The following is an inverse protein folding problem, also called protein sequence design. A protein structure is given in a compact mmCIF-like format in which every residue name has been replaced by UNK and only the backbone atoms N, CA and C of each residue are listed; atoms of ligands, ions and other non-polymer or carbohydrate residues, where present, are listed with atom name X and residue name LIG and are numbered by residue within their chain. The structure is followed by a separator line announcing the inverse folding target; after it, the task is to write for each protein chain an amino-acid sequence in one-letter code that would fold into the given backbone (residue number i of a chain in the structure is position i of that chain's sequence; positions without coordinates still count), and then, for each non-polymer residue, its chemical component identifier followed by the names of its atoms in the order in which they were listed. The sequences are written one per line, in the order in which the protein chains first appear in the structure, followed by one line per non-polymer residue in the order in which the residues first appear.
data_IF_604140192330
#
_entry.id   IF_604140192330
#
_cell.length_a   1.000
_cell.length_b   1.000
_cell.length_c   1.000
_cell.angle_alpha   90.00
_cell.angle_beta   90.00
_cell.angle_gamma   90.00
#
_symmetry.space_group_name_H-M   'P 1'
#
loop_
_entity.id
_entity.type
_entity.pdbx_description
1 polymer ?
#
# COMPACT_ATOMS: atom_id res chain seq x y z
N UNK A 1 21.54 22.55 16.39
CA UNK A 1 22.15 24.03 17.62
C UNK A 1 21.36 24.76 18.57
N UNK A 2 21.33 24.37 20.01
CA UNK A 2 21.16 24.55 21.14
C UNK A 2 22.12 26.22 20.95
N UNK A 3 20.72 26.98 21.84
CA UNK A 3 21.20 28.78 21.86
C UNK A 3 21.51 29.03 23.65
N UNK A 4 21.98 29.60 24.22
CA UNK A 4 22.18 30.10 25.49
C UNK A 4 21.71 31.64 25.57
N UNK A 5 20.88 31.67 26.27
CA UNK A 5 19.94 32.58 26.51
C UNK A 5 19.97 33.59 28.32
N UNK A 6 20.87 34.33 28.21
CA UNK A 6 20.66 35.21 29.66
C UNK A 6 19.51 36.14 29.70
N UNK A 7 19.20 36.20 30.97
CA UNK A 7 17.95 37.37 31.27
C UNK A 7 18.60 37.98 32.33
N UNK A 8 18.44 39.53 31.95
CA UNK A 8 19.11 40.37 32.54
C UNK A 8 18.93 41.53 33.59
N UNK A 9 16.99 41.61 33.03
CA UNK A 9 16.06 42.56 33.51
C UNK A 9 15.83 42.40 34.99
N UNK A 10 16.03 41.51 35.16
CA UNK A 10 15.89 41.04 37.33
C UNK A 10 17.04 41.01 37.79
N UNK A 11 17.88 40.41 37.47
CA UNK A 11 19.31 39.87 38.26
C UNK A 11 20.08 41.01 39.50
N UNK A 12 20.32 40.47 40.08
CA UNK A 12 21.08 41.30 41.61
C UNK A 12 22.59 41.67 40.69
N UNK A 13 23.42 42.51 41.71
CA UNK A 13 24.67 42.78 41.18
C UNK A 13 25.60 41.33 41.32
N UNK A 14 24.90 40.67 42.36
CA UNK A 14 25.58 39.58 43.07
C UNK A 14 25.70 38.70 41.78
N UNK A 15 24.84 38.27 41.66
CA UNK A 15 24.37 37.59 40.23
C UNK A 15 24.97 37.21 38.80
N UNK A 16 24.69 38.75 38.52
CA UNK A 16 25.72 38.93 37.52
C UNK A 16 26.94 38.74 37.90
N UNK A 17 27.73 38.86 38.18
CA UNK A 17 29.05 38.50 38.32
C UNK A 17 29.64 37.15 38.70
N UNK A 18 29.00 36.52 39.31
CA UNK A 18 28.71 34.87 39.49
C UNK A 18 28.75 34.21 38.51
N UNK A 19 27.28 34.84 37.72
CA UNK A 19 27.23 34.41 36.20
C UNK A 19 28.18 34.25 34.91
N UNK A 20 28.98 36.10 35.42
CA UNK A 20 29.63 36.03 34.34
C UNK A 20 31.33 35.49 34.49
N UNK A 21 31.76 35.39 35.57
CA UNK A 21 32.54 34.45 36.68
C UNK A 21 32.66 33.14 35.49
N UNK A 22 31.77 32.49 35.88
CA UNK A 22 31.36 31.25 35.58
C UNK A 22 31.79 30.92 34.18
N UNK A 23 30.96 31.79 33.22
CA UNK A 23 31.30 32.11 31.97
C UNK A 23 33.24 32.15 31.57
N UNK A 24 33.30 33.11 32.29
CA UNK A 24 34.95 32.88 32.31
C UNK A 24 35.50 31.81 32.00
N UNK A 25 35.25 30.90 33.47
CA UNK A 25 36.16 30.03 33.72
C UNK A 25 35.56 28.96 32.87
N UNK A 26 34.76 28.92 32.53
CA UNK A 26 34.38 27.37 31.38
C UNK A 26 35.12 27.59 30.26
N UNK A 27 35.24 28.58 29.82
CA UNK A 27 36.25 29.35 28.54
C UNK A 27 37.50 29.03 28.29
N UNK A 28 37.71 29.53 29.53
CA UNK A 28 39.04 29.39 29.73
C UNK A 28 39.68 27.78 29.65
N UNK A 29 38.88 27.32 30.13
CA UNK A 29 38.96 25.67 29.81
C UNK A 29 39.09 24.78 29.34
N UNK A 30 38.06 24.99 28.56
CA UNK A 30 37.77 24.01 26.89
C UNK A 30 38.32 24.97 25.96
N UNK A 31 39.20 24.76 25.68
CA UNK A 31 40.01 25.59 24.40
C UNK A 31 40.15 24.60 23.00
N UNK A 32 39.47 23.48 22.86
CA UNK A 32 39.39 23.08 21.79
C UNK A 32 38.05 22.76 20.64
N UNK A 33 37.10 23.24 21.69
CA UNK A 33 35.68 23.50 21.02
C UNK A 33 35.19 24.69 20.74
N UNK A 34 35.41 25.93 21.16
CA UNK A 34 35.53 27.09 20.81
C UNK A 34 36.87 27.43 20.45
N UNK A 35 36.58 27.82 19.06
CA UNK A 35 38.28 27.79 18.55
C UNK A 35 38.62 29.18 19.01
N UNK A 36 40.11 29.41 19.21
CA UNK A 36 41.14 30.59 19.84
C UNK A 36 41.64 30.91 18.26
N UNK A 37 41.45 32.20 18.59
CA UNK A 37 40.63 33.38 19.03
C UNK A 37 39.80 34.15 18.58
N UNK A 38 38.79 34.20 18.73
CA UNK A 38 37.60 35.60 18.74
C UNK A 38 37.62 36.59 19.83
N UNK A 39 37.80 37.71 19.72
CA UNK A 39 38.08 38.76 20.19
C UNK A 39 36.92 39.25 21.37
N UNK A 40 37.10 38.39 22.56
CA UNK A 40 36.45 39.19 23.49
C UNK A 40 36.05 38.68 24.99
N UNK A 41 36.93 37.08 25.03
CA UNK A 41 37.21 36.54 26.02
C UNK A 41 38.39 37.29 27.52
N UNK A 42 39.25 38.37 26.75
CA UNK A 42 40.06 39.36 27.54
C UNK A 42 39.74 40.38 27.85
N UNK A 43 38.86 41.00 27.06
CA UNK A 43 37.86 41.92 27.26
C UNK A 43 36.59 41.47 28.33
N UNK A 44 36.29 40.78 28.60
CA UNK A 44 34.90 40.09 29.30
C UNK A 44 35.52 39.85 30.58
N UNK A 45 36.52 38.91 30.69
CA UNK A 45 37.14 38.88 32.23
C UNK A 45 37.94 40.28 32.80
N UNK A 46 38.10 41.38 31.92
CA UNK A 46 38.51 42.52 32.35
C UNK A 46 37.75 42.88 32.77
N UNK A 47 36.18 43.18 31.95
CA UNK A 47 35.34 44.42 32.43
C UNK A 47 34.83 43.48 33.72
N UNK A 48 34.55 42.43 33.47
CA UNK A 48 34.05 41.49 34.82
C UNK A 48 34.79 41.90 36.47
N UNK A 49 36.13 41.89 36.41
CA UNK A 49 37.19 42.86 37.07
C UNK A 49 37.03 44.12 37.76
N UNK A 50 36.83 44.85 36.42
CA UNK A 50 36.15 46.30 36.71
C UNK A 50 34.73 46.26 37.47
N UNK A 51 33.79 45.74 37.03
CA UNK A 51 32.44 45.41 37.65
C UNK A 51 33.04 44.86 39.03
N UNK A 52 33.46 43.60 39.30
CA UNK A 52 32.98 43.68 40.70
C UNK A 52 33.70 44.59 41.47
N UNK A 53 35.40 45.21 41.20
CA UNK A 53 35.60 45.92 41.99
C UNK A 53 34.97 47.37 42.08
N UNK A 54 34.09 47.65 41.27
CA UNK A 54 33.22 48.66 41.56
C UNK A 54 32.44 48.73 42.32
N UNK A 55 31.75 47.26 42.70
CA UNK A 55 30.69 46.82 43.57
C UNK A 55 31.10 46.65 45.07
N UNK A 56 32.39 46.35 45.01
CA UNK A 56 33.11 46.15 46.37
C UNK A 56 33.69 47.17 46.75
N UNK A 57 33.98 48.41 46.43
CA UNK A 57 34.77 49.57 46.70
C UNK A 57 33.84 50.00 48.11
N UNK A 58 34.51 50.50 49.26
CA UNK A 58 33.81 51.17 50.81
C UNK A 58 32.99 52.26 50.05
N UNK A 59 33.24 53.12 49.37
CA UNK A 59 32.87 54.36 49.03
C UNK A 59 31.56 54.54 48.61
N UNK A 60 30.74 53.52 48.31
CA UNK A 60 29.38 53.86 47.46
C UNK A 60 28.29 54.67 47.08
N UNK A 61 28.52 55.83 47.92
CA UNK A 61 27.02 56.43 47.55
C UNK A 61 27.18 57.63 46.23
N UNK A 62 28.74 57.78 45.84
CA UNK A 62 28.63 58.64 44.94
C UNK A 62 29.01 57.65 43.66
N UNK A 63 29.15 56.74 43.70
CA UNK A 63 29.74 55.98 42.19
C UNK A 63 28.28 55.14 41.73
N UNK A 64 27.14 55.50 41.80
CA UNK A 64 26.22 54.79 41.37
C UNK A 64 25.92 54.51 39.92
N UNK A 65 26.27 55.66 39.15
CA UNK A 65 26.30 56.05 37.96
C UNK A 65 27.35 55.25 37.09
N UNK A 66 28.34 54.88 37.74
CA UNK A 66 29.70 54.22 37.23
C UNK A 66 29.56 52.65 37.00
N UNK A 67 28.72 52.57 38.61
CA UNK A 67 28.35 50.92 38.25
C UNK A 67 27.36 50.07 37.52
N UNK A 68 26.34 51.70 37.13
CA UNK A 68 25.48 51.81 35.93
C UNK A 68 26.38 51.09 34.95
N UNK A 69 27.06 51.93 34.78
CA UNK A 69 27.99 51.68 33.47
C UNK A 69 28.53 50.48 33.24
N UNK A 70 29.08 50.16 33.94
CA UNK A 70 30.12 49.11 33.89
C UNK A 70 29.10 47.86 33.99
N UNK A 71 28.16 47.91 34.69
CA UNK A 71 27.04 46.93 34.69
C UNK A 71 26.30 46.87 32.87
N UNK A 72 26.20 48.02 32.32
CA UNK A 72 25.37 47.78 31.23
C UNK A 72 26.44 47.75 30.01
N UNK A 73 27.44 47.85 30.13
CA UNK A 73 29.09 47.39 28.91
C UNK A 73 29.06 45.78 28.95
N UNK A 74 29.05 45.15 30.85
CA UNK A 74 29.52 43.74 30.76
C UNK A 74 28.00 42.88 30.41
N UNK A 75 26.55 43.61 30.47
CA UNK A 75 25.56 42.86 30.09
C UNK A 75 25.43 42.71 28.65
N UNK A 76 26.05 44.11 27.56
CA UNK A 76 26.10 44.29 26.11
C UNK A 76 27.09 43.16 25.68
N UNK A 77 28.23 42.93 26.40
CA UNK A 77 29.56 42.05 25.91
C UNK A 77 29.22 40.18 25.85
N UNK A 78 28.14 40.40 26.98
CA UNK A 78 27.70 38.70 27.49
C UNK A 78 26.71 38.41 26.50
N UNK A 79 25.68 39.49 25.91
CA UNK A 79 24.78 39.27 24.83
C UNK A 79 25.08 39.03 23.85
N UNK A 80 26.09 39.95 23.25
CA UNK A 80 26.74 39.53 22.25
C UNK A 80 27.48 38.48 22.19
N UNK A 81 28.30 37.59 22.90
CA UNK A 81 29.13 36.21 23.34
C UNK A 81 27.78 35.60 23.08
N UNK A 82 26.24 35.29 23.69
CA UNK A 82 25.52 34.45 23.72
C UNK A 82 24.72 34.48 22.43
N UNK A 83 25.25 34.95 21.64
CA UNK A 83 24.80 35.45 20.13
C UNK A 83 26.06 34.43 19.12
N UNK A 84 27.37 34.29 19.62
CA UNK A 84 28.37 33.76 18.88
C UNK A 84 28.15 32.27 19.22
N UNK A 85 27.85 31.75 20.85
CA UNK A 85 28.24 30.22 20.81
C UNK A 85 26.64 29.47 20.18
N UNK A 86 27.33 28.79 19.22
CA UNK A 86 26.28 28.33 18.18
C UNK A 86 26.52 26.61 18.08
N UNK A 87 27.44 26.71 18.84
CA UNK A 87 27.43 24.79 18.82
C UNK A 87 28.72 24.18 20.32
N UNK A 88 27.73 23.72 20.93
CA UNK A 88 28.11 23.36 22.05
C UNK A 88 28.37 21.60 21.99
N UNK A 89 29.73 21.05 21.49
CA UNK A 89 29.45 19.75 21.44
C UNK A 89 28.95 18.54 22.52
N UNK A 90 28.03 17.66 22.23
CA UNK A 90 27.30 16.49 23.61
C UNK A 90 27.91 16.65 24.76
N UNK A 91 29.40 16.79 24.53
CA UNK A 91 29.96 16.63 25.88
C UNK A 91 29.81 18.35 26.99
N UNK A 92 29.69 18.98 26.63
CA UNK A 92 29.48 19.87 27.43
C UNK A 92 28.28 20.49 27.70
N UNK A 93 26.71 20.00 27.46
CA UNK A 93 25.68 20.18 28.04
C UNK A 93 25.56 19.84 29.56
N UNK A 94 26.20 18.94 30.16
CA UNK A 94 26.46 18.89 31.48
C UNK A 94 26.91 19.70 32.52
N UNK A 95 28.06 20.59 32.14
CA UNK A 95 28.57 21.81 32.35
C UNK A 95 27.84 22.67 32.91
N UNK A 96 27.50 23.09 31.41
CA UNK A 96 26.14 24.14 31.32
C UNK A 96 25.19 24.04 32.06
N UNK A 97 24.40 23.00 32.21
CA UNK A 97 23.32 22.57 33.18
C UNK A 97 23.62 23.16 34.62
N UNK A 98 25.27 22.53 35.16
CA UNK A 98 25.51 22.48 36.50
C UNK A 98 25.87 23.59 37.20
N UNK A 99 25.93 25.05 35.94
CA UNK A 99 26.64 26.04 36.15
C UNK A 99 24.84 27.17 36.12
N UNK A 100 23.79 26.57 35.93
CA UNK A 100 22.36 27.23 36.49
C UNK A 100 21.80 27.53 35.20
N UNK A 101 22.31 27.37 33.51
CA UNK A 101 21.43 27.88 32.94
C UNK A 101 20.79 26.75 31.64
N UNK A 102 19.58 27.52 30.96
CA UNK A 102 18.45 26.70 30.67
C UNK A 102 19.31 27.01 29.16
N UNK A 103 19.44 25.34 28.27
CA UNK A 103 19.96 25.30 27.25
C UNK A 103 18.11 25.63 26.04
N UNK A 104 18.05 26.34 25.03
CA UNK A 104 16.96 25.72 25.19
C UNK A 104 17.39 26.03 22.82
N UNK A 105 16.27 23.93 22.58
CA UNK A 105 16.26 24.20 20.74
C UNK A 105 14.97 25.14 20.37
N UNK A 106 15.33 26.38 19.99
CA UNK A 106 14.39 26.82 19.20
C UNK A 106 15.22 28.56 18.32
N UNK A 107 15.09 28.12 16.61
CA UNK A 107 15.04 29.38 16.16
C UNK A 107 14.28 30.16 16.07
N UNK A 108 14.16 31.50 16.42
CA UNK A 108 13.52 32.58 16.19
C UNK A 108 13.74 33.74 15.53
N UNK A 109 12.98 34.98 15.13
CA UNK A 109 12.48 36.18 15.57
C UNK A 109 11.38 36.46 16.38
N UNK A 110 11.85 37.45 17.56
CA UNK A 110 11.14 38.57 18.19
C UNK A 110 9.77 39.10 18.81
N UNK A 111 9.36 39.01 19.83
CA UNK A 111 8.58 39.51 21.12
C UNK A 111 6.99 39.62 20.68
N UNK A 112 6.99 40.30 21.83
CA UNK A 112 6.28 39.91 23.66
C UNK A 112 5.99 38.48 23.98
N UNK A 113 5.71 38.28 25.18
CA UNK A 113 5.50 39.22 26.36
C UNK A 113 5.84 38.03 27.91
N UNK A 114 5.93 38.67 28.99
CA UNK A 114 6.40 37.86 30.29
C UNK A 114 5.40 37.21 31.15
N UNK A 115 5.54 35.95 32.02
CA UNK A 115 4.08 35.25 32.23
C UNK A 115 3.96 35.77 33.73
N UNK A 116 2.68 36.35 33.81
CA UNK A 116 1.86 36.29 34.97
C UNK A 116 0.37 36.66 34.32
N UNK A 117 0.09 37.09 33.32
CA UNK A 117 -1.32 36.83 33.28
C UNK A 117 -1.87 36.07 32.03
N UNK A 118 -3.10 35.44 32.46
CA UNK A 118 -3.02 34.39 31.53
C UNK A 118 -4.48 34.86 30.69
N UNK A 119 -3.90 35.50 29.52
CA UNK A 119 -4.92 35.79 28.31
C UNK A 119 -4.44 34.86 27.17
N UNK A 120 -5.44 34.49 26.22
CA UNK A 120 -5.09 33.30 25.16
C UNK A 120 -6.26 33.78 24.33
N UNK A 121 -5.81 32.80 23.16
CA UNK A 121 -6.29 32.63 21.82
C UNK A 121 -6.62 31.75 21.49
N UNK A 122 -7.95 30.94 21.57
CA UNK A 122 -8.10 29.09 21.00
C UNK A 122 -8.71 28.95 19.56
N UNK A 123 -8.25 28.42 18.87
CA UNK A 123 -8.98 28.20 17.37
C UNK A 123 -10.06 27.30 17.43
N UNK A 124 -11.25 26.92 16.79
CA UNK A 124 -12.09 25.89 16.71
C UNK A 124 -11.75 25.33 15.31
N UNK A 125 -12.11 23.76 15.00
CA UNK A 125 -12.51 23.67 14.10
C UNK A 125 -13.53 23.61 13.76
N UNK A 126 -13.98 25.18 12.79
CA UNK A 126 -15.19 25.65 12.05
C UNK A 126 -15.73 26.88 12.33
N UNK A 127 -15.01 28.25 11.77
CA UNK A 127 -14.38 29.46 11.20
C UNK A 127 -14.79 29.92 12.60
N UNK A 128 -14.90 29.90 13.36
CA UNK A 128 -14.53 31.54 14.60
C UNK A 128 -13.28 30.87 15.99
N UNK A 129 -12.67 31.56 16.13
CA UNK A 129 -11.78 32.04 17.34
C UNK A 129 -12.11 32.39 18.56
N UNK A 130 -12.00 31.64 19.45
CA UNK A 130 -12.30 32.29 20.82
C UNK A 130 -10.98 33.29 21.61
N UNK A 131 -11.31 34.12 22.30
CA UNK A 131 -9.89 35.06 22.74
C UNK A 131 -10.86 34.98 24.37
N UNK A 132 -9.76 34.27 25.46
CA UNK A 132 -10.33 34.22 26.78
C UNK A 132 -8.87 34.76 27.53
N UNK A 133 -9.59 35.03 28.79
CA UNK A 133 -8.61 35.46 30.13
C UNK A 133 -9.26 34.83 31.21
N UNK A 134 -8.25 34.19 31.92
CA UNK A 134 -8.16 33.74 32.82
C UNK A 134 -7.75 34.70 34.10
N UNK A 135 -8.57 34.57 35.45
CA UNK A 135 -8.14 35.97 36.22
C UNK A 135 -6.90 34.89 37.03
N UNK A 136 -6.18 35.44 37.64
CA UNK A 136 -4.93 34.30 38.22
C UNK A 136 -5.08 34.19 39.58
N UNK A 137 -5.90 35.45 40.53
CA UNK A 137 -5.62 35.20 41.90
C UNK A 137 -7.40 35.93 42.42
N UNK A 138 -8.08 35.74 43.96
CA UNK A 138 -9.54 35.94 44.32
C UNK A 138 -9.15 37.68 44.81
N UNK A 139 -8.45 38.30 43.83
CA UNK A 139 -8.79 39.66 44.66
C UNK A 139 -8.65 40.91 43.36
N UNK A 140 -9.56 39.98 42.13
CA UNK A 140 -9.70 40.39 40.88
C UNK A 140 -11.34 40.50 41.29
N UNK A 141 -11.94 41.52 40.69
CA UNK A 141 -13.40 41.59 40.28
C UNK A 141 -14.26 41.01 39.19
N UNK A 142 -13.19 41.57 37.94
CA UNK A 142 -14.04 41.47 36.54
C UNK A 142 -12.88 41.51 35.61
N UNK A 143 -12.93 41.49 34.27
CA UNK A 143 -12.06 41.74 33.20
C UNK A 143 -12.41 42.27 32.62
N UNK A 144 -11.86 43.26 31.82
CA UNK A 144 -12.12 44.04 30.60
C UNK A 144 -11.76 43.88 29.52
N UNK A 145 -12.06 43.73 28.49
CA UNK A 145 -11.54 43.51 26.94
C UNK A 145 -12.18 44.45 25.85
N UNK A 146 -11.07 44.74 25.35
CA UNK A 146 -11.07 45.97 24.22
C UNK A 146 -10.89 45.36 22.58
N UNK A 147 -10.94 45.52 21.90
CA UNK A 147 -10.85 45.27 20.55
C UNK A 147 -10.87 46.00 19.23
N UNK A 148 -10.14 46.33 18.19
CA UNK A 148 -10.49 47.23 16.84
C UNK A 148 -9.64 46.09 15.90
N UNK A 149 -9.92 46.60 14.47
CA UNK A 149 -9.13 45.95 13.13
C UNK A 149 -7.91 46.52 13.13
N UNK A 150 -6.51 45.94 12.57
CA UNK A 150 -4.99 46.28 12.59
C UNK A 150 -4.65 47.06 11.79
N UNK A 151 -5.88 46.92 10.27
CA UNK A 151 -6.07 47.89 9.29
C UNK A 151 -6.60 49.74 10.23
N UNK A 152 -6.83 49.59 11.31
CA UNK A 152 -7.18 50.99 11.84
C UNK A 152 -6.23 51.33 12.78
N UNK A 153 -4.85 52.08 12.95
CA UNK A 153 -3.34 51.51 13.45
C UNK A 153 -3.12 52.25 14.95
N UNK A 154 -4.47 53.61 14.98
CA UNK A 154 -4.06 54.56 16.31
C UNK A 154 -5.55 55.09 16.11
N UNK A 155 -6.65 54.44 16.22
CA UNK A 155 -8.13 55.08 16.72
C UNK A 155 -7.92 54.74 17.93
N UNK A 156 -7.87 56.16 18.65
CA UNK A 156 -7.94 56.14 20.15
C UNK A 156 -8.60 55.28 21.26
N UNK A 157 -7.60 54.46 22.36
CA UNK A 157 -7.92 53.36 22.67
C UNK A 157 -9.95 53.42 23.27
N UNK A 158 -10.32 54.78 23.37
CA UNK A 158 -11.78 55.43 23.95
C UNK A 158 -12.66 54.97 22.90
N UNK A 159 -12.13 54.64 21.22
CA UNK A 159 -13.26 54.21 20.56
C UNK A 159 -13.12 52.74 20.27
N UNK A 160 -12.37 51.84 21.10
CA UNK A 160 -12.33 50.01 21.01
C UNK A 160 -13.62 49.80 21.24
N UNK A 161 -14.06 48.37 20.60
CA UNK A 161 -15.37 47.66 21.36
C UNK A 161 -14.96 47.13 22.49
N UNK A 162 -15.49 47.62 23.55
CA UNK A 162 -15.38 47.10 24.94
C UNK A 162 -16.02 45.55 25.39
N UNK A 163 -16.30 44.76 26.29
CA UNK A 163 -16.64 44.16 27.20
C UNK A 163 -16.24 43.74 28.68
N UNK A 164 -16.76 44.41 29.48
CA UNK A 164 -16.47 43.79 30.93
C UNK A 164 -17.77 42.55 31.26
N UNK A 165 -16.87 42.10 31.93
CA UNK A 165 -17.51 40.36 32.51
C UNK A 165 -17.08 40.44 34.11
N UNK A 166 -17.76 40.37 35.26
CA UNK A 166 -17.56 39.67 36.36
C UNK A 166 -16.96 38.21 36.61
N UNK A 167 -16.90 37.38 35.29
CA UNK A 167 -16.94 36.12 35.68
C UNK A 167 -15.28 35.12 34.90
N UNK A 168 -14.28 34.58 36.03
CA UNK A 168 -13.07 34.48 35.56
C UNK A 168 -12.70 34.24 34.17
N UNK A 169 -13.81 33.85 33.44
CA UNK A 169 -13.50 33.70 32.38
C UNK A 169 -14.13 34.09 30.80
N UNK A 170 -13.90 35.26 30.47
CA UNK A 170 -14.57 35.79 29.18
C UNK A 170 -14.50 34.60 28.06
N UNK A 171 -15.82 34.68 26.99
CA UNK A 171 -15.13 34.27 25.53
C UNK A 171 -15.97 34.83 24.95
N UNK A 172 -15.66 35.88 23.69
CA UNK A 172 -16.10 36.41 22.90
C UNK A 172 -15.86 35.21 21.21
N UNK A 173 -17.28 35.42 20.95
CA UNK A 173 -17.76 34.32 19.56
C UNK A 173 -18.04 35.20 17.99
N UNK A 174 -17.94 36.47 18.58
CA UNK A 174 -19.31 37.05 17.37
C UNK A 174 -18.44 38.78 17.29
N UNK A 175 -18.10 39.67 16.14
CA UNK A 175 -17.89 40.51 16.27
C UNK A 175 -16.26 40.43 15.30
N UNK A 176 -15.65 39.24 14.51
CA UNK A 176 -14.54 38.92 13.98
C UNK A 176 -15.16 38.81 12.20
N UNK A 177 -14.39 39.01 11.66
CA UNK A 177 -14.53 39.39 9.91
C UNK A 177 -13.87 38.38 9.50
N UNK A 178 -13.82 37.41 8.83
CA UNK A 178 -12.92 36.80 8.15
C UNK A 178 -11.62 37.01 7.20
N UNK A 179 -10.55 36.69 7.17
CA UNK A 179 -9.34 36.96 6.50
C UNK A 179 -9.08 38.67 6.29
N UNK A 180 -9.27 39.51 7.87
CA UNK A 180 -8.99 40.56 8.60
C UNK A 180 -8.33 40.15 9.69
N UNK A 181 -6.78 41.12 9.46
CA UNK A 181 -6.55 41.42 11.31
C UNK A 181 -6.93 42.32 12.51
N UNK A 182 -6.85 41.39 13.60
CA UNK A 182 -7.36 42.57 14.65
C UNK A 182 -6.16 42.87 15.76
N UNK A 183 -6.43 43.54 16.39
CA UNK A 183 -5.65 44.33 17.92
C UNK A 183 -6.25 43.93 19.01
N UNK A 184 -5.91 43.89 20.14
CA UNK A 184 -6.97 43.60 21.15
C UNK A 184 -6.27 44.03 22.97
N UNK A 185 -6.80 44.30 23.79
CA UNK A 185 -6.14 44.59 25.08
C UNK A 185 -7.38 43.81 26.11
N UNK A 186 -6.21 43.47 27.34
CA UNK A 186 -7.22 42.75 28.30
C UNK A 186 -6.83 43.68 29.45
N UNK A 187 -7.35 44.09 30.09
CA UNK A 187 -7.48 44.95 31.59
C UNK A 187 -8.08 43.75 32.95
N UNK A 188 -7.63 43.50 33.42
CA UNK A 188 -7.50 42.77 35.12
C UNK A 188 -8.45 44.46 35.92
N UNK A 189 -9.94 43.94 36.12
CA UNK A 189 -10.04 44.64 36.82
C UNK A 189 -10.10 44.62 39.01
N UNK A 190 -8.91 45.52 39.47
CA UNK A 190 -8.50 44.85 40.91
C UNK A 190 -8.10 45.61 41.19
N UNK A 191 -7.41 46.15 43.05
CA UNK A 191 -7.28 46.97 43.83
C UNK A 191 -5.26 47.44 43.18
N UNK A 192 -4.94 47.03 42.46
CA UNK A 192 -3.95 47.35 41.49
C UNK A 192 -3.67 48.18 40.63
N UNK A 193 -2.88 49.10 39.64
CA UNK A 193 -3.40 49.96 38.65
C UNK A 193 -2.57 49.61 37.80
N UNK A 194 -2.47 48.27 37.01
CA UNK A 194 -2.09 47.70 36.08
C UNK A 194 -2.78 47.41 34.80
N UNK A 195 -2.43 48.15 33.61
CA UNK A 195 -2.71 47.74 32.62
C UNK A 195 -1.51 46.77 31.77
N UNK A 196 -1.95 45.59 31.24
CA UNK A 196 -1.16 44.81 30.67
C UNK A 196 -1.92 44.72 29.20
N UNK A 197 -1.10 45.14 28.37
CA UNK A 197 -1.05 44.83 27.08
C UNK A 197 -0.60 43.81 26.09
N UNK A 198 -0.89 43.07 24.87
CA UNK A 198 -1.33 42.16 24.48
C UNK A 198 -1.04 42.05 23.06
N UNK A 199 -0.32 41.75 22.15
CA UNK A 199 0.32 42.40 20.58
C UNK A 199 0.23 41.13 20.53
N UNK A 200 -0.68 40.36 19.65
CA UNK A 200 -0.80 38.83 19.09
C UNK A 200 -0.74 38.95 17.07
N UNK A 201 -0.16 38.87 16.56
CA UNK A 201 -0.09 38.32 15.11
C UNK A 201 -0.77 36.95 14.82
N UNK A 202 -1.69 36.83 14.05
CA UNK A 202 -2.59 35.62 13.65
C UNK A 202 -1.75 35.26 12.43
N UNK A 203 -0.83 34.17 12.40
CA UNK A 203 -0.25 33.10 11.29
C UNK A 203 -1.71 32.44 10.68
N UNK A 204 -2.14 32.73 9.49
CA UNK A 204 -2.68 32.06 8.20
C UNK A 204 -1.89 30.58 8.06
N UNK A 205 -2.72 29.76 8.89
CA UNK A 205 -1.93 28.30 7.92
C UNK A 205 -2.05 28.51 6.59
N UNK A 206 -1.00 28.28 5.91
CA UNK A 206 -1.24 27.65 3.93
C UNK A 206 -2.27 27.30 4.20
N UNK A 207 -3.33 27.06 2.93
CA UNK A 207 -4.22 26.03 2.67
C UNK A 207 -4.08 24.57 2.45
N UNK A 208 -4.43 24.02 2.86
CA UNK A 208 -4.00 22.26 3.19
C UNK A 208 -3.50 21.79 1.63
N UNK A 209 -2.74 21.45 1.10
CA UNK A 209 -2.07 21.19 0.03
C UNK A 209 -2.93 19.83 -0.31
N UNK A 210 -3.78 19.99 -1.53
CA UNK A 210 -4.28 18.18 -1.72
C UNK A 210 -3.85 18.15 -2.82
N UNK A 211 -3.53 17.18 -2.91
CA UNK A 211 -3.31 16.11 -3.88
C UNK A 211 -4.46 15.32 -5.02
N UNK A 212 -4.60 15.40 -6.25
CA UNK A 212 -5.56 14.98 -6.43
C UNK A 212 -5.18 13.37 -7.14
N UNK A 213 -6.56 12.40 -6.51
CA UNK A 213 -6.03 10.82 -6.70
C UNK A 213 -7.51 10.92 -8.18
N UNK A 214 -6.63 10.19 -9.25
CA UNK A 214 -7.69 9.86 -10.53
C UNK A 214 -8.39 8.66 -10.75
N UNK A 215 -9.28 7.74 -10.64
CA UNK A 215 -9.11 6.60 -11.27
C UNK A 215 -9.52 6.25 -12.76
N UNK A 216 -8.79 5.51 -13.25
CA UNK A 216 -8.48 5.22 -14.63
C UNK A 216 -9.36 3.89 -14.56
N UNK A 217 -10.82 3.70 -15.11
CA UNK A 217 -11.61 2.70 -14.90
C UNK A 217 -11.21 1.13 -16.05
N UNK A 218 -10.11 1.82 -17.22
CA UNK A 218 -9.47 0.80 -18.20
C UNK A 218 -10.72 0.63 -19.36
N UNK A 219 -11.92 1.43 -19.23
CA UNK A 219 -12.93 1.01 -20.25
C UNK A 219 -14.34 1.06 -19.40
N UNK A 220 -14.25 0.35 -18.31
CA UNK A 220 -15.36 0.44 -16.89
C UNK A 220 -16.21 1.74 -17.01
N UNK A 221 -16.86 1.36 -15.86
CA UNK A 221 -17.96 2.26 -15.46
C UNK A 221 -17.06 3.74 -15.35
N UNK A 222 -17.40 5.39 -15.29
CA UNK A 222 -16.22 6.40 -14.75
C UNK A 222 -16.41 6.25 -13.07
N UNK A 223 -15.51 6.55 -12.86
CA UNK A 223 -15.34 6.75 -11.39
C UNK A 223 -14.85 8.30 -11.33
N UNK A 224 -15.06 8.60 -10.01
CA UNK A 224 -15.19 10.34 -10.07
C UNK A 224 -13.50 10.66 -9.16
N UNK A 225 -12.64 11.47 -9.13
CA UNK A 225 -11.42 11.22 -9.05
C UNK A 225 -11.92 12.08 -7.45
N UNK A 226 -10.43 11.84 -6.71
CA UNK A 226 -11.07 12.36 -4.88
C UNK A 226 -9.66 13.37 -4.71
N UNK A 227 -9.49 14.47 -4.30
CA UNK A 227 -9.28 15.56 -3.48
C UNK A 227 -8.51 14.59 -1.74
N UNK A 228 -7.35 14.86 -1.75
CA UNK A 228 -6.79 14.49 -0.45
C UNK A 228 -5.83 15.16 0.12
N UNK A 229 -6.35 15.65 1.56
CA UNK A 229 -5.07 16.72 1.99
C UNK A 229 -3.36 15.54 2.20
N UNK A 230 -2.39 16.21 2.02
CA UNK A 230 -0.94 15.67 1.80
C UNK A 230 -0.79 15.13 3.07
N UNK A 231 -0.31 13.21 3.27
CA UNK A 231 -0.43 12.81 4.26
C UNK A 231 -1.42 12.15 4.57
N UNK A 232 -2.88 12.43 4.30
CA UNK A 232 -3.62 11.23 4.39
C UNK A 232 -3.60 10.14 3.05
N UNK A 233 -4.82 9.39 3.55
CA UNK A 233 -4.80 8.23 3.14
C UNK A 233 -6.11 8.39 2.57
N UNK A 234 -6.78 8.08 0.84
CA UNK A 234 -7.97 8.20 0.05
C UNK A 234 -8.66 7.07 0.20
N UNK A 235 -10.03 7.35 0.47
CA UNK A 235 -11.23 5.85 0.47
C UNK A 235 -10.92 5.45 -0.63
N UNK A 236 -11.35 3.79 -0.57
CA UNK A 236 -11.88 3.27 -1.87
C UNK A 236 -13.12 3.55 -2.18
N UNK A 237 -12.79 3.59 -3.87
CA UNK A 237 -14.44 4.46 -4.69
C UNK A 237 -15.34 3.50 -4.47
N UNK A 238 -16.17 3.36 -4.69
CA UNK A 238 -16.87 1.87 -5.49
C UNK A 238 -16.57 1.46 -6.38
N UNK A 239 -16.69 -0.02 -6.70
CA UNK A 239 -15.64 -0.95 -7.81
C UNK A 239 -16.77 -0.44 -8.75
N UNK A 240 -15.75 -0.19 -10.00
CA UNK A 240 -16.47 -0.13 -11.11
C UNK A 240 -17.30 -1.08 -11.91
N UNK A 241 -17.76 -0.55 -12.72
CA UNK A 241 -18.27 -2.21 -13.31
C UNK A 241 -17.93 -2.43 -15.35
N UNK A 242 -17.43 -3.28 -15.88
CA UNK A 242 -16.75 -3.41 -17.09
C UNK A 242 -17.70 -4.56 -17.72
N UNK A 243 -18.98 -4.53 -18.09
CA UNK A 243 -19.94 -5.27 -19.22
C UNK A 243 -20.13 -6.44 -17.84
N UNK A 244 -19.63 -7.56 -17.91
CA UNK A 244 -19.82 -8.86 -17.17
C UNK A 244 -18.09 -9.23 -16.98
N UNK A 245 -17.38 -8.29 -17.02
CA UNK A 245 -16.27 -8.30 -16.08
C UNK A 245 -16.08 -8.65 -14.38
N UNK A 246 -15.29 -9.23 -13.92
CA UNK A 246 -15.36 -9.06 -12.52
C UNK A 246 -14.08 -8.00 -12.07
N UNK A 247 -14.35 -6.83 -11.16
CA UNK A 247 -13.21 -6.08 -11.12
C UNK A 247 -12.26 -6.56 -10.29
N UNK A 248 -11.15 -6.63 -10.60
CA UNK A 248 -10.16 -7.66 -10.11
C UNK A 248 -8.89 -6.49 -8.81
N UNK A 249 -9.45 -5.16 -8.67
CA UNK A 249 -8.64 -3.91 -8.05
C UNK A 249 -8.29 -2.84 -8.68
N UNK A 250 -7.87 -2.27 -8.30
CA UNK A 250 -6.89 -1.00 -8.23
C UNK A 250 -5.50 -0.86 -8.46
N UNK A 251 -4.63 -0.49 -9.62
CA UNK A 251 -3.12 -0.37 -9.99
C UNK A 251 -2.92 1.00 -9.76
N UNK A 252 -1.29 0.72 -9.13
CA UNK A 252 -0.91 2.17 -9.38
C UNK A 252 -0.09 2.69 -11.07
N UNK A 253 0.06 1.14 -11.59
CA UNK A 253 0.85 1.40 -12.99
C UNK A 253 -0.65 0.94 -14.34
N UNK A 254 0.05 1.45 -15.39
CA UNK A 254 -1.05 1.40 -16.57
C UNK A 254 -0.66 -0.08 -16.92
N UNK A 255 0.54 -0.86 -16.78
CA UNK A 255 1.07 -2.36 -17.01
C UNK A 255 0.22 -3.25 -16.09
N UNK A 256 -0.02 -2.77 -14.92
CA UNK A 256 -1.73 -3.05 -13.94
C UNK A 256 -0.07 -4.46 -12.94
N UNK A 257 0.39 -4.06 -12.81
CA UNK A 257 1.55 -4.78 -12.34
C UNK A 257 2.16 -4.67 -10.53
N UNK A 258 1.37 -3.61 -10.21
CA UNK A 258 1.51 -3.60 -8.68
C UNK A 258 0.14 -2.65 -7.95
N UNK A 259 -0.28 -3.84 -7.23
CA UNK A 259 -1.77 -3.59 -6.91
C UNK A 259 -1.81 -2.12 -5.46
N UNK A 260 -2.71 -1.39 -5.90
CA UNK A 260 -3.20 -0.41 -4.74
C UNK A 260 -3.78 -1.09 -2.79
N UNK A 261 -3.52 -0.39 -2.36
CA UNK A 261 -3.54 -1.04 -1.22
C UNK A 261 -4.18 0.10 -0.67
N UNK A 262 -5.69 0.76 -0.35
CA UNK A 262 -6.25 2.31 0.04
C UNK A 262 -5.67 2.14 1.50
N UNK A 263 -5.67 1.38 2.59
CA UNK A 263 -5.12 1.11 3.65
C UNK A 263 -3.51 1.51 3.99
N UNK A 264 -2.90 1.15 3.09
CA UNK A 264 -1.31 1.50 3.50
C UNK A 264 -0.56 2.44 2.46
N UNK A 265 -1.50 2.89 1.75
CA UNK A 265 -0.85 4.20 0.75
C UNK A 265 -0.86 5.59 1.80
N UNK A 266 -0.11 6.76 2.26
CA UNK A 266 -0.21 8.07 2.04
C UNK A 266 -0.43 8.85 0.71
N UNK A 267 -0.89 9.74 0.74
CA UNK A 267 -1.03 10.79 -0.57
C UNK A 267 -0.33 11.71 -0.46
N UNK A 268 1.01 11.70 -1.10
CA UNK A 268 2.21 13.07 -1.30
C UNK A 268 1.75 13.66 -2.77
N UNK A 269 1.68 13.45 -3.38
CA UNK A 269 1.40 13.69 -5.23
C UNK A 269 0.59 13.49 -5.78
N UNK A 270 -0.15 14.20 -7.04
CA UNK A 270 -1.08 13.47 -7.64
C UNK A 270 -0.71 12.42 -8.10
N UNK A 271 -1.55 11.12 -8.23
CA UNK A 271 -1.64 9.77 -8.72
C UNK A 271 -2.94 9.79 -9.44
N UNK A 272 -2.31 8.69 -10.35
CA UNK A 272 -3.85 7.97 -10.84
C UNK A 272 -3.74 6.40 -10.82
N UNK A 273 -5.11 5.87 -10.52
CA UNK A 273 -5.22 4.04 -10.27
C UNK A 273 -5.80 3.62 -11.57
N UNK A 274 -5.16 2.45 -12.19
CA UNK A 274 -6.05 1.40 -12.85
C UNK A 274 -6.22 0.10 -12.55
N UNK A 275 -7.98 0.52 -13.26
CA UNK A 275 -8.78 -0.57 -13.02
C UNK A 275 -8.25 -1.58 -13.65
N UNK A 276 -8.20 -2.90 -13.10
CA UNK A 276 -8.21 -4.38 -13.37
C UNK A 276 -9.14 -5.26 -13.85
N UNK A 277 -8.98 -5.74 -14.91
CA UNK A 277 -10.93 -6.87 -14.83
C UNK A 277 -9.76 -7.92 -15.10
N UNK A 278 -10.57 -9.12 -13.97
CA UNK A 278 -10.22 -10.52 -14.43
C UNK A 278 -11.97 -10.79 -15.60
N UNK A 279 -11.25 -11.82 -16.16
CA UNK A 279 -12.13 -12.74 -16.80
C UNK A 279 -12.99 -13.76 -15.87
N UNK A 280 -14.43 -13.44 -16.51
CA UNK A 280 -15.26 -14.35 -15.59
C UNK A 280 -14.81 -15.45 -15.85
N UNK A 281 -15.06 -16.34 -14.63
CA UNK A 281 -14.15 -17.89 -14.99
C UNK A 281 -15.96 -18.72 -14.79
N UNK A 282 -16.13 -19.81 -15.40
CA UNK A 282 -17.50 -21.12 -14.88
C UNK A 282 -16.65 -22.13 -14.69
N UNK A 283 -17.56 -22.98 -13.64
CA UNK A 283 -17.52 -24.58 -13.31
C UNK A 283 -18.17 -25.39 -14.09
N UNK A 284 -17.46 -25.92 -14.94
CA UNK A 284 -18.00 -27.37 -15.34
C UNK A 284 -17.92 -28.47 -14.37
N UNK A 285 -19.10 -29.15 -14.25
CA UNK A 285 -19.04 -30.06 -13.02
C UNK A 285 -19.74 -31.39 -14.07
N UNK A 286 -18.94 -32.51 -13.76
CA UNK A 286 -18.61 -33.84 -14.58
C UNK A 286 -19.46 -34.94 -13.55
N UNK A 287 -20.89 -35.30 -13.76
CA UNK A 287 -21.29 -36.43 -12.97
C UNK A 287 -21.28 -37.43 -13.56
N UNK A 288 -20.93 -38.19 -13.13
CA UNK A 288 -20.75 -39.80 -14.11
C UNK A 288 -21.86 -40.79 -13.74
N UNK A 289 -22.88 -40.67 -12.77
CA UNK A 289 -23.44 -41.58 -12.25
C UNK A 289 -23.14 -42.64 -11.58
N UNK A 290 -21.62 -43.01 -11.54
CA UNK A 290 -21.15 -44.24 -11.63
C UNK A 290 -20.10 -43.98 -9.97
N UNK A 291 -20.96 -45.20 -9.33
CA UNK A 291 -19.86 -45.10 -7.65
C UNK A 291 -18.55 -45.63 -7.92
N UNK A 292 -17.90 -44.12 -7.19
CA UNK A 292 -16.02 -44.25 -7.04
C UNK A 292 -15.52 -43.69 -8.67
N UNK A 293 -16.26 -43.56 -9.58
CA UNK A 293 -15.93 -42.44 -10.75
C UNK A 293 -16.20 -40.84 -10.31
N UNK A 294 -15.13 -40.50 -10.28
CA UNK A 294 -15.02 -38.66 -9.94
C UNK A 294 -14.25 -38.47 -11.32
N UNK A 295 -14.92 -37.46 -11.89
CA UNK A 295 -14.02 -36.51 -12.61
C UNK A 295 -13.81 -35.15 -11.97
N UNK A 296 -12.55 -34.54 -11.80
CA UNK A 296 -12.57 -33.13 -11.06
C UNK A 296 -13.52 -32.00 -11.95
N UNK A 297 -13.74 -31.02 -11.52
CA UNK A 297 -14.48 -29.89 -12.37
C UNK A 297 -13.39 -29.15 -13.10
N UNK A 298 -13.81 -28.78 -14.05
CA UNK A 298 -13.05 -27.64 -14.92
C UNK A 298 -13.34 -26.67 -14.90
N UNK A 299 -12.47 -25.46 -14.82
CA UNK A 299 -12.45 -23.64 -14.49
C UNK A 299 -12.56 -23.41 -15.70
N UNK A 300 -13.45 -23.02 -16.85
CA UNK A 300 -12.75 -22.30 -17.91
C UNK A 300 -13.46 -20.36 -17.84
N UNK A 301 -12.97 -19.78 -18.77
CA UNK A 301 -13.39 -18.60 -19.12
C UNK A 301 -14.53 -18.33 -19.89
N UNK A 302 -15.26 -17.45 -19.70
CA UNK A 302 -16.51 -17.45 -20.33
C UNK A 302 -15.96 -16.83 -21.47
N UNK A 303 -16.79 -17.50 -22.30
CA UNK A 303 -16.96 -17.89 -24.12
C UNK A 303 -15.77 -19.14 -24.21
N UNK A 304 -14.81 -19.48 -23.62
CA UNK A 304 -14.67 -20.80 -23.98
C UNK A 304 -14.87 -22.19 -24.23
N UNK A 305 -14.48 -22.80 -24.44
CA UNK A 305 -15.01 -24.43 -24.61
C UNK A 305 -14.83 -25.49 -23.82
N UNK A 306 -14.94 -26.33 -23.21
CA UNK A 306 -14.39 -27.17 -22.64
C UNK A 306 -14.17 -28.34 -23.01
N UNK A 307 -13.02 -29.10 -22.95
CA UNK A 307 -12.15 -30.36 -23.57
C UNK A 307 -13.71 -31.73 -23.08
N UNK A 308 -13.72 -32.60 -24.26
CA UNK A 308 -15.09 -33.79 -23.56
C UNK A 308 -14.19 -34.47 -22.64
N UNK A 309 -14.43 -35.08 -21.48
CA UNK A 309 -14.08 -35.89 -20.60
C UNK A 309 -13.98 -37.27 -20.77
N UNK A 310 -12.92 -38.05 -20.67
CA UNK A 310 -13.49 -39.24 -20.55
C UNK A 310 -12.93 -39.82 -18.94
N UNK A 311 -13.45 -41.22 -19.02
CA UNK A 311 -13.27 -42.44 -17.77
C UNK A 311 -11.13 -42.25 -18.02
N UNK A 312 -10.67 -41.96 -17.10
CA UNK A 312 -9.51 -41.68 -16.80
C UNK A 312 -9.06 -43.29 -16.91
N UNK A 313 -9.89 -44.42 -16.29
CA UNK A 313 -9.79 -45.87 -16.74
C UNK A 313 -9.69 -46.42 -18.13
N UNK A 314 -10.52 -46.12 -18.19
CA UNK A 314 -10.77 -46.54 -19.77
C UNK A 314 -12.15 -47.84 -19.97
N UNK A 315 -12.53 -47.72 -18.79
CA UNK A 315 -13.47 -48.81 -18.53
C UNK A 315 -14.90 -48.70 -19.21
N UNK A 316 -15.52 -47.49 -19.07
CA UNK A 316 -16.81 -46.56 -19.79
C UNK A 316 -16.30 -45.85 -20.43
N UNK A 317 -17.22 -45.89 -21.89
CA UNK A 317 -17.42 -44.69 -22.50
C UNK A 317 -18.33 -43.98 -21.93
N UNK A 318 -18.20 -42.67 -22.04
CA UNK A 318 -19.47 -41.72 -21.29
C UNK A 318 -19.52 -41.04 -22.51
N UNK A 319 -21.04 -40.32 -22.47
CA UNK A 319 -21.41 -39.52 -23.21
C UNK A 319 -22.30 -38.88 -22.12
N UNK A 320 -21.90 -37.46 -22.62
CA UNK A 320 -22.72 -36.04 -21.92
C UNK A 320 -23.59 -35.45 -22.38
N UNK A 321 -24.84 -35.44 -21.20
CA UNK A 321 -25.71 -34.37 -21.32
C UNK A 321 -25.92 -33.30 -20.40
N UNK A 322 -27.04 -32.07 -21.08
CA UNK A 322 -26.96 -31.09 -20.45
C UNK A 322 -28.13 -31.27 -18.41
N UNK A 323 -28.43 -32.27 -18.92
CA UNK A 323 -29.45 -32.55 -17.85
C UNK A 323 -29.61 -33.78 -17.49
N UNK A 324 -30.16 -33.52 -15.40
CA UNK A 324 -29.96 -34.85 -15.10
C UNK A 324 -30.46 -36.52 -15.86
N UNK A 325 -32.14 -35.95 -16.80
CA UNK A 325 -32.57 -37.09 -17.02
C UNK A 325 -32.49 -37.57 -18.63
N UNK A 326 -30.69 -36.71 -18.87
CA UNK A 326 -30.11 -37.41 -20.46
C UNK A 326 -31.04 -36.69 -21.33
N UNK A 327 -31.62 -35.71 -21.50
CA UNK A 327 -32.62 -35.38 -22.32
C UNK A 327 -32.27 -34.96 -23.92
N UNK A 328 -31.06 -33.68 -23.56
CA UNK A 328 -30.11 -33.96 -24.67
C UNK A 328 -28.37 -33.54 -24.63
N UNK A 329 -27.93 -34.02 -25.32
CA UNK A 329 -26.23 -34.46 -25.23
C UNK A 329 -25.64 -33.16 -25.50
N UNK A 330 -24.70 -32.66 -24.77
CA UNK A 330 -24.13 -32.09 -24.54
C UNK A 330 -23.17 -31.61 -25.81
N UNK A 331 -23.31 -30.46 -26.39
CA UNK A 331 -22.12 -30.25 -27.55
C UNK A 331 -21.03 -29.22 -27.23
N UNK A 332 -20.16 -29.61 -26.93
CA UNK A 332 -18.29 -29.96 -26.75
C UNK A 332 -18.16 -28.08 -27.33
N UNK A 333 -18.85 -28.25 -28.60
CA UNK A 333 -18.01 -26.91 -29.37
C UNK A 333 -19.07 -25.51 -28.72
N UNK A 334 -19.86 -25.78 -27.81
CA UNK A 334 -20.49 -24.66 -26.66
C UNK A 334 -20.17 -23.91 -26.22
N UNK A 335 -19.55 -22.35 -26.53
CA UNK A 335 -19.01 -21.98 -25.57
C UNK A 335 -19.72 -22.11 -24.23
N UNK A 336 -19.19 -21.69 -22.91
CA UNK A 336 -19.48 -21.62 -21.64
C UNK A 336 -19.84 -20.14 -21.03
N UNK A 337 -21.20 -20.33 -20.87
CA UNK A 337 -21.48 -18.97 -20.14
C UNK A 337 -21.67 -18.74 -19.17
N UNK A 338 -22.18 -20.13 -18.88
CA UNK A 338 -22.42 -20.25 -17.18
C UNK A 338 -21.82 -21.31 -16.34
N UNK A 339 -22.03 -21.61 -14.95
CA UNK A 339 -21.24 -22.57 -14.45
C UNK A 339 -22.52 -23.63 -14.51
N UNK A 340 -22.43 -25.30 -14.98
CA UNK A 340 -23.41 -26.09 -14.72
C UNK A 340 -22.96 -27.70 -14.64
N UNK A 341 -23.48 -28.49 -14.77
CA UNK A 341 -23.07 -29.64 -14.39
C UNK A 341 -23.37 -30.66 -15.81
N UNK A 342 -22.70 -31.60 -16.01
CA UNK A 342 -22.95 -32.15 -17.19
C UNK A 342 -23.18 -33.54 -16.86
N UNK A 343 -24.32 -34.61 -17.54
CA UNK A 343 -24.57 -35.72 -16.83
C UNK A 343 -24.35 -36.52 -17.58
N UNK A 344 -23.36 -38.10 -17.24
CA UNK A 344 -22.80 -38.96 -18.55
C UNK A 344 -24.27 -39.63 -18.00
N UNK A 345 -24.30 -40.65 -19.15
CA UNK A 345 -24.78 -42.39 -19.36
C UNK A 345 -23.18 -42.98 -19.77
N UNK A 346 -23.08 -44.04 -19.44
CA UNK A 346 -22.04 -45.35 -19.35
C UNK A 346 -22.28 -46.39 -20.04
N UNK A 347 -20.96 -46.71 -20.95
CA UNK A 347 -21.75 -48.39 -21.34
C UNK A 347 -20.19 -48.67 -20.62
N UNK A 348 -19.82 -50.06 -20.63
CA UNK A 348 -18.59 -50.72 -20.36
C UNK A 348 -17.68 -51.33 -22.06
N UNK A 349 -16.79 -50.23 -21.70
CA UNK A 349 -15.74 -50.16 -23.15
C UNK A 349 -14.99 -51.30 -23.30
N UNK A 350 -14.79 -51.85 -24.44
CA UNK A 350 -13.77 -52.89 -24.85
C UNK A 350 -12.10 -52.61 -24.45
N UNK A 351 -11.41 -53.16 -23.47
CA UNK A 351 -10.22 -52.33 -23.27
C UNK A 351 -8.99 -53.23 -23.75
N UNK A 352 -9.38 -54.75 -24.15
CA UNK A 352 -8.69 -55.59 -25.08
C UNK A 352 -9.17 -56.20 -26.12
N UNK A 353 -8.16 -56.37 -26.99
CA UNK A 353 -8.93 -57.42 -28.16
C UNK A 353 -7.61 -57.88 -28.42
N UNK A 354 -7.43 -59.40 -27.86
CA UNK A 354 -6.57 -61.00 -28.56
C UNK A 354 -6.91 -61.33 -29.88
N UNK A 355 -5.56 -61.78 -29.99
CA UNK A 355 -6.06 -62.70 -31.40
C UNK A 355 -5.74 -63.64 -31.35
N UNK A 356 -6.04 -65.12 -31.66
CA UNK A 356 -5.70 -66.41 -31.55
C UNK A 356 -4.44 -66.76 -31.99
N UNK A 357 -4.02 -66.00 -32.67
CA UNK A 357 -2.82 -66.28 -33.44
C UNK A 357 -2.06 -64.95 -33.37
N UNK A 358 -0.82 -64.65 -33.10
CA UNK A 358 0.20 -63.73 -33.51
C UNK A 358 1.07 -63.09 -35.01
N UNK A 359 1.27 -64.18 -35.49
CA UNK A 359 1.41 -64.29 -36.74
C UNK A 359 1.37 -65.26 -37.58
N UNK A 360 1.06 -65.07 -39.29
CA UNK A 360 0.98 -66.58 -40.03
C UNK A 360 2.21 -66.12 -41.43
N UNK A 361 3.40 -66.37 -40.95
CA UNK A 361 4.28 -66.59 -41.92
C UNK A 361 5.25 -67.57 -42.88
N UNK A 362 4.25 -69.15 -43.04
CA UNK A 362 4.24 -69.50 -43.71
C UNK A 362 3.15 -70.19 -44.85
N UNK A 363 1.96 -69.55 -44.46
CA UNK A 363 1.11 -69.44 -45.27
C UNK A 363 0.76 -69.37 -47.00
N UNK A 364 0.24 -71.10 -47.80
CA UNK A 364 0.69 -71.02 -48.95
C UNK A 364 -0.78 -70.30 -49.75
N UNK A 365 -0.53 -69.82 -50.97
CA UNK A 365 -1.34 -68.92 -51.83
C UNK A 365 -2.21 -69.48 -51.91
N UNK A 366 -3.50 -69.01 -51.90
CA UNK A 366 -5.08 -69.44 -52.62
C UNK A 366 -5.23 -70.22 -51.27
N UNK A 367 -4.69 -69.48 -50.39
CA UNK A 367 -6.00 -71.01 -48.52
C UNK A 367 -6.21 -69.80 -48.37
N UNK A 368 -7.43 -70.40 -47.60
CA UNK A 368 -7.85 -69.29 -46.32
C UNK A 368 -7.77 -70.09 -45.37
N UNK A 369 -7.69 -69.27 -43.73
CA UNK A 369 -7.29 -68.73 -42.31
C UNK A 369 -8.50 -68.53 -42.03
N UNK A 370 -8.91 -68.84 -40.12
CA UNK A 370 -9.36 -68.18 -39.38
C UNK A 370 -8.37 -67.46 -38.30
N UNK A 371 -8.75 -65.71 -38.33
CA UNK A 371 -8.27 -65.34 -37.80
C UNK A 371 -9.45 -65.51 -36.42
N UNK A 372 -9.29 -65.26 -34.86
CA UNK A 372 -10.39 -64.93 -34.33
C UNK A 372 -9.58 -64.02 -33.10
N UNK A 373 -10.66 -63.17 -33.31
CA UNK A 373 -10.55 -62.18 -32.17
C UNK A 373 -11.37 -62.11 -30.87
N UNK A 374 -11.11 -62.07 -29.45
CA UNK A 374 -11.90 -62.11 -28.59
C UNK A 374 -11.37 -60.85 -27.72
N UNK A 375 -12.71 -60.18 -27.23
CA UNK A 375 -12.59 -58.82 -27.34
C UNK A 375 -12.53 -59.12 -25.10
N UNK A 376 -12.14 -58.35 -24.82
CA UNK A 376 -12.34 -58.33 -23.07
C UNK A 376 -12.55 -56.49 -22.71
N UNK A 377 -13.30 -56.71 -21.89
CA UNK A 377 -14.04 -57.15 -20.82
C UNK A 377 -15.33 -58.10 -21.41
N UNK A 378 -15.89 -59.27 -21.24
CA UNK A 378 -17.03 -60.28 -21.67
C UNK A 378 -17.90 -59.71 -21.85
N UNK A 379 -18.20 -58.45 -20.87
CA UNK A 379 -19.17 -57.46 -20.50
C UNK A 379 -19.04 -56.44 -21.40
N UNK A 380 -18.63 -56.07 -22.19
CA UNK A 380 -18.53 -55.04 -23.22
C UNK A 380 -19.83 -54.88 -23.59
N UNK A 381 -20.29 -53.62 -23.85
CA UNK A 381 -21.01 -53.33 -24.21
C UNK A 381 -21.77 -54.16 -26.03
N UNK A 382 -20.75 -53.01 -26.77
CA UNK A 382 -20.97 -53.11 -28.40
C UNK A 382 -19.04 -54.02 -28.36
N UNK A 383 -19.63 -55.46 -28.96
CA UNK A 383 -18.27 -56.56 -28.92
C UNK A 383 -17.89 -56.17 -31.00
N UNK A 384 -18.77 -55.94 -31.35
CA UNK A 384 -18.64 -55.47 -32.71
C UNK A 384 -16.98 -55.01 -33.45
N UNK A 385 -16.51 -55.74 -34.35
CA UNK A 385 -15.03 -55.58 -34.63
C UNK A 385 -15.27 -55.44 -36.18
N UNK A 386 -13.95 -54.36 -36.49
CA UNK A 386 -14.10 -53.98 -37.92
C UNK A 386 -12.06 -54.89 -38.21
N UNK A 387 -12.41 -54.84 -39.91
CA UNK A 387 -11.29 -55.76 -39.81
C UNK A 387 -10.76 -55.34 -41.58
N UNK A 388 -9.54 -55.17 -41.41
CA UNK A 388 -8.50 -54.30 -42.72
C UNK A 388 -7.32 -55.04 -42.93
N UNK A 389 -7.00 -55.23 -43.92
CA UNK A 389 -5.76 -55.59 -44.73
C UNK A 389 -4.90 -54.31 -45.11
N UNK A 390 -3.42 -54.10 -44.58
CA UNK A 390 -2.79 -53.05 -45.22
C UNK A 390 -2.45 -53.75 -46.82
N UNK A 391 -2.28 -54.55 -47.47
CA UNK A 391 -2.10 -55.02 -48.54
C UNK A 391 -3.09 -56.23 -49.32
N UNK A 392 -4.40 -55.63 -50.01
CA UNK A 392 -5.53 -56.44 -50.05
C UNK A 392 -4.87 -57.55 -51.66
N UNK A 393 -4.08 -57.10 -52.16
CA UNK A 393 -3.38 -57.99 -53.28
C UNK A 393 -2.45 -59.24 -52.84
N UNK A 394 -2.28 -58.98 -51.42
CA UNK A 394 -1.43 -59.98 -50.66
C UNK A 394 -2.47 -60.57 -49.51
N UNK A 395 -2.90 -60.62 -49.31
CA UNK A 395 -4.28 -61.35 -48.26
C UNK A 395 -5.39 -60.49 -48.17
N UNK A 396 -6.86 -60.76 -48.10
CA UNK A 396 -7.96 -59.61 -47.75
C UNK A 396 -8.46 -60.87 -46.47
N UNK A 397 -8.83 -59.93 -45.74
CA UNK A 397 -10.33 -60.29 -44.54
C UNK A 397 -10.88 -59.82 -44.69
N UNK A 398 -12.34 -60.77 -44.46
CA UNK A 398 -13.78 -60.42 -43.97
C UNK A 398 -13.82 -60.04 -42.70
N UNK A 399 -15.31 -59.93 -42.74
CA UNK A 399 -16.58 -59.16 -41.62
C UNK A 399 -15.78 -60.12 -40.15
N UNK A 400 -15.63 -61.52 -40.77
CA UNK A 400 -16.00 -62.45 -39.84
C UNK A 400 -14.21 -62.75 -39.53
N UNK A 401 -13.47 -62.61 -39.65
CA UNK A 401 -11.99 -62.91 -39.68
C UNK A 401 -11.43 -64.07 -40.50
N UNK A 402 -11.93 -64.24 -41.49
CA UNK A 402 -11.45 -64.96 -42.50
C UNK A 402 -10.73 -64.07 -43.62
N UNK A 403 -9.24 -65.16 -43.51
CA UNK A 403 -7.94 -64.45 -44.50
C UNK A 403 -7.90 -65.03 -45.24
N UNK A 404 -7.95 -64.60 -46.61
CA UNK A 404 -7.68 -65.49 -47.98
C UNK A 404 -6.39 -64.82 -48.58
N UNK A 405 -5.87 -65.35 -48.78
CA UNK A 405 -4.04 -65.50 -49.51
C UNK A 405 -3.90 -65.07 -51.45
N UNK A 406 -3.64 -64.15 -51.86
CA UNK A 406 -3.31 -63.90 -53.14
C UNK A 406 -2.29 -63.97 -53.82
N UNK A 407 -1.17 -63.37 -53.10
CA UNK A 407 -0.07 -63.22 -53.93
C UNK A 407 1.20 -63.16 -52.42
N UNK A 408 2.46 -63.71 -53.27
CA UNK A 408 3.82 -63.60 -52.58
C UNK A 408 4.10 -62.38 -51.74
N UNK A 409 4.23 -62.07 -50.58
CA UNK A 409 4.30 -61.01 -49.53
C UNK A 409 4.01 -60.77 -48.53
N UNK A 410 4.22 -59.52 -47.82
CA UNK A 410 3.54 -59.58 -46.28
C UNK A 410 2.52 -58.54 -46.60
N UNK A 411 1.66 -58.81 -46.16
CA UNK A 411 0.50 -57.47 -45.10
C UNK A 411 0.35 -58.04 -44.00
N UNK A 412 -0.09 -56.98 -43.28
CA UNK A 412 -0.50 -56.62 -41.88
C UNK A 412 -2.14 -56.80 -41.61
N UNK A 413 -2.61 -57.36 -40.83
CA UNK A 413 -4.56 -57.98 -40.94
C UNK A 413 -4.53 -56.86 -39.71
N UNK A 414 -5.14 -56.13 -39.53
CA UNK A 414 -6.18 -55.06 -38.09
C UNK A 414 -6.90 -55.64 -38.06
N UNK A 415 -7.34 -55.87 -36.86
CA UNK A 415 -8.81 -55.87 -35.97
C UNK A 415 -9.01 -54.22 -35.28
N UNK A 416 -10.30 -53.93 -35.41
CA UNK A 416 -10.35 -53.14 -34.45
C UNK A 416 -11.97 -53.00 -33.60
N UNK A 417 -11.64 -52.35 -32.81
CA UNK A 417 -12.86 -52.41 -31.93
C UNK A 417 -13.83 -50.75 -32.73
N UNK A 418 -15.16 -51.21 -32.42
CA UNK A 418 -16.40 -50.18 -32.74
C UNK A 418 -17.38 -49.13 -32.26
N UNK A 419 -16.77 -49.73 -30.67
CA UNK A 419 -17.55 -48.63 -29.59
C UNK A 419 -17.31 -47.79 -29.35
N UNK A 420 -16.18 -47.07 -29.85
CA UNK A 420 -15.19 -46.02 -29.57
C UNK A 420 -14.51 -45.90 -28.76
N UNK A 421 -13.90 -47.16 -27.89
CA UNK A 421 -12.54 -47.09 -27.65
C UNK A 421 -11.34 -47.19 -28.07
N UNK A 422 -11.71 -46.93 -29.66
CA UNK A 422 -10.05 -47.40 -30.74
C UNK A 422 -9.50 -48.41 -30.32
N UNK A 423 -9.56 -49.94 -29.46
CA UNK A 423 -8.69 -50.54 -29.32
C UNK A 423 -8.57 -51.53 -30.72
N UNK A 424 -7.36 -51.84 -31.19
CA UNK A 424 -6.70 -52.74 -31.93
C UNK A 424 -6.13 -53.57 -31.36
N UNK A 425 -5.53 -55.02 -32.60
CA UNK A 425 -5.01 -55.48 -32.35
C UNK A 425 -4.91 -56.35 -34.15
N UNK A 426 -3.75 -56.73 -34.02
CA UNK A 426 -2.99 -56.69 -35.38
C UNK A 426 -1.85 -58.23 -35.94
N UNK A 427 -2.00 -58.74 -37.13
CA UNK A 427 -0.64 -59.85 -37.22
C UNK A 427 -0.14 -59.74 -38.42
N UNK A 428 0.73 -60.27 -38.44
CA UNK A 428 1.55 -60.48 -40.14
C UNK A 428 1.42 -61.30 -40.75
N UNK A 429 1.26 -61.72 -41.86
CA UNK A 429 0.83 -62.86 -43.17
C UNK A 429 1.55 -62.73 -44.08
N UNK A 430 2.31 -63.74 -43.77
CA UNK A 430 3.56 -63.78 -45.29
C UNK A 430 3.18 -65.15 -46.01
N UNK A 431 2.28 -65.14 -46.71
CA UNK A 431 2.02 -65.76 -47.71
C UNK A 431 3.15 -66.16 -48.71
N UNK A 432 3.45 -67.76 -49.15
CA UNK A 432 4.38 -68.34 -50.30
C UNK A 432 3.59 -68.89 -51.10
N UNK A 433 4.85 -69.42 -52.14
CA UNK A 433 4.40 -70.92 -52.99
C UNK A 433 5.32 -72.17 -52.67
N UNK A 434 4.24 -73.01 -52.68
CA UNK A 434 5.17 -74.43 -52.56
C UNK A 434 5.30 -74.97 -54.08
N UNK A 435 6.85 -75.20 -53.74
CA UNK A 435 7.32 -75.35 -55.54
C UNK A 435 7.38 -77.07 -55.35
N UNK A 436 6.45 -77.86 -55.62
CA UNK A 436 6.44 -79.70 -55.84
C UNK A 436 7.75 -80.38 -56.64
N UNK A 437 7.84 -79.84 -57.38
CA UNK A 437 9.25 -80.17 -58.30
C UNK A 437 9.99 -79.07 -58.94
N UNK A 438 11.17 -79.10 -58.79
CA UNK A 438 12.35 -78.67 -59.75
C UNK A 438 13.24 -79.36 -60.55
N UNK A 439 13.17 -78.96 -62.01
CA UNK A 439 13.65 -80.54 -63.15
C UNK A 439 14.77 -79.45 -62.70
N UNK A 440 15.92 -79.64 -62.00
CA UNK A 440 16.80 -78.92 -62.61
C UNK A 440 17.57 -79.56 -63.87
N UNK A 441 17.50 -79.06 -64.75
CA UNK A 441 18.02 -79.67 -66.36
C UNK A 441 19.65 -79.08 -65.98
N UNK A 442 20.46 -80.34 -66.21
CA UNK A 442 21.95 -79.65 -65.88
C UNK A 442 22.72 -79.45 -67.67
N UNK A 443 22.78 -78.37 -68.13
CA UNK A 443 23.58 -77.97 -69.18
C UNK A 443 24.71 -78.50 -69.52
#
# INVERSE_FOLDING_TARGET
MRKVVIKFSSMSQKSLAEIAGHIVATMSINTATFPSPNPSLDKITHLNGVFINAVESPEHPGKTGEIHNARKLLEGDLKQLGEYVNSVANGDEEILEKSGFPLSKVPRPHGPIPATDRAGVSVHSGIGFDIWAEVPNKDYYGVLFAFTEASNPDANPANWSSRYTPVPKITIKDGFVRGKEYKFAVAFVGTSETVNWFKLRTCISPAPVEYTVTFNSNGGSQVASKKVAAGNKVTQPEDPTFGEQNFAGWYSDEELTSLFYFDNVIINKNITLYAKWAVRTYTVTFNTGIGGLTINPVTVNRGDKVAEQKDPTGVYILVWYKDEARSEKFDFNTPITASLTLYATSTIAVTFITLNQTELLNTLIGTQTQLTATVSPENAFNKMLAWSSSNINVATVDVNGAITTHAAGTATITVSSTDGSNISASITIVPHFEIKDAEFKRC
#
